data_IF_967069447525
#
_entry.id   IF_967069447525
#
_cell.length_a   1.000
_cell.length_b   1.000
_cell.length_c   1.000
_cell.angle_alpha   90.00
_cell.angle_beta   90.00
_cell.angle_gamma   90.00
#
_symmetry.space_group_name_H-M   'P 1'
#
loop_
_entity.id
_entity.type
_entity.pdbx_description
1 polymer ?
#
# COMPACT_ATOMS: atom_id res chain seq x y z
N UNK A 1 -9.30 -13.45 -23.12
CA UNK A 1 -8.56 -13.08 -23.03
C UNK A 1 -8.98 -11.85 -23.79
N UNK A 2 -9.03 -10.35 -23.69
CA UNK A 2 -9.17 -8.83 -24.59
C UNK A 2 -8.42 -8.47 -24.99
N UNK A 3 -6.71 -8.69 -24.61
CA UNK A 3 -5.76 -8.28 -25.33
C UNK A 3 -4.64 -8.68 -25.31
N UNK A 4 -3.87 -9.16 -26.83
CA UNK A 4 -2.26 -10.18 -26.20
C UNK A 4 -1.12 -8.84 -26.97
N UNK A 5 -0.40 -8.65 -26.31
CA UNK A 5 0.80 -7.85 -27.06
C UNK A 5 1.95 -9.07 -27.37
N UNK A 6 2.88 -9.13 -28.71
CA UNK A 6 3.66 -10.35 -28.72
C UNK A 6 4.32 -9.40 -29.16
N UNK A 7 5.70 -9.89 -28.93
CA UNK A 7 7.30 -9.57 -29.31
C UNK A 7 8.14 -10.38 -29.53
N UNK A 8 9.40 -10.45 -30.05
CA UNK A 8 9.65 -11.91 -30.36
C UNK A 8 10.07 -13.05 -29.45
N UNK A 9 9.96 -12.87 -28.47
CA UNK A 9 10.39 -13.65 -27.32
C UNK A 9 9.07 -13.78 -26.26
N UNK A 10 8.63 -13.04 -26.29
CA UNK A 10 7.43 -12.50 -25.18
C UNK A 10 5.23 -12.44 -25.53
N UNK A 11 4.89 -13.15 -25.19
CA UNK A 11 3.05 -12.86 -25.03
C UNK A 11 2.79 -12.51 -23.94
N UNK A 12 2.10 -11.21 -23.84
CA UNK A 12 1.39 -10.58 -22.73
C UNK A 12 0.26 -10.96 -22.51
N UNK A 13 -0.48 -11.55 -22.37
CA UNK A 13 -2.13 -11.17 -22.60
C UNK A 13 -2.49 -10.83 -21.36
N UNK A 14 -3.33 -10.50 -21.66
CA UNK A 14 -4.63 -9.03 -20.14
C UNK A 14 -5.89 -10.08 -21.04
N UNK A 15 -6.55 -10.22 -19.77
CA UNK A 15 -7.64 -10.89 -19.26
C UNK A 15 -8.73 -10.40 -18.44
N UNK A 16 -9.92 -9.91 -18.66
CA UNK A 16 -10.52 -9.18 -18.01
C UNK A 16 -10.74 -7.66 -17.95
N UNK A 17 -9.68 -7.14 -18.75
CA UNK A 17 -9.56 -5.70 -18.61
C UNK A 17 -10.70 -4.88 -18.35
N UNK A 18 -11.32 -4.02 -18.02
CA UNK A 18 -12.64 -3.21 -18.09
C UNK A 18 -12.54 -2.60 -19.18
N UNK A 19 -11.23 -1.94 -19.18
CA UNK A 19 -10.86 -0.77 -20.38
C UNK A 19 -9.60 -1.00 -21.03
N UNK A 20 -9.54 -0.96 -22.33
CA UNK A 20 -8.75 -1.36 -23.21
C UNK A 20 -8.42 -0.05 -24.00
N UNK A 21 -7.58 0.61 -24.10
CA UNK A 21 -7.23 2.14 -24.69
C UNK A 21 -6.26 2.14 -25.13
N UNK A 22 -5.70 2.96 -26.43
CA UNK A 22 -4.32 3.61 -26.82
C UNK A 22 -3.77 4.57 -26.79
N UNK A 23 -3.05 5.46 -26.74
CA UNK A 23 -2.79 6.76 -26.37
C UNK A 23 -1.26 7.07 -27.02
N UNK A 24 -1.35 8.06 -27.42
CA UNK A 24 -0.02 8.49 -28.24
C UNK A 24 0.89 9.02 -26.57
N UNK A 25 1.96 8.73 -26.53
CA UNK A 25 3.12 9.43 -25.16
C UNK A 25 3.22 10.53 -24.59
N UNK A 26 3.38 11.49 -25.60
CA UNK A 26 2.75 12.99 -25.62
C UNK A 26 1.48 13.01 -24.63
N UNK A 27 0.35 12.32 -25.53
CA UNK A 27 -0.61 12.59 -25.27
C UNK A 27 -1.17 12.28 -23.46
N UNK A 28 -0.49 11.29 -22.71
CA UNK A 28 -0.24 10.91 -21.47
C UNK A 28 -0.49 11.96 -20.63
N UNK A 29 -0.55 12.81 -20.70
CA UNK A 29 -0.80 14.04 -19.37
C UNK A 29 -2.03 14.64 -19.73
N UNK A 30 -2.47 13.88 -21.16
CA UNK A 30 -4.21 14.51 -21.46
C UNK A 30 -5.08 13.71 -21.52
N UNK A 31 -4.55 12.39 -21.27
CA UNK A 31 -5.41 11.55 -20.88
C UNK A 31 -6.33 11.35 -19.86
N UNK A 32 -7.82 11.19 -19.41
CA UNK A 32 -8.28 11.61 -18.61
C UNK A 32 -8.38 10.40 -17.37
N UNK A 33 -7.71 9.45 -17.88
CA UNK A 33 -7.08 8.47 -16.58
C UNK A 33 -5.76 8.58 -16.30
N UNK A 34 -5.06 8.70 -17.13
CA UNK A 34 -3.66 8.84 -16.99
C UNK A 34 -3.19 10.01 -16.42
N UNK A 35 -3.82 11.21 -17.26
CA UNK A 35 -3.61 12.47 -16.42
C UNK A 35 -3.49 13.06 -15.44
N UNK A 36 -4.40 12.28 -14.18
CA UNK A 36 -4.59 12.59 -13.39
C UNK A 36 -3.91 11.55 -12.07
N UNK A 37 -2.84 10.75 -12.13
CA UNK A 37 -2.36 9.92 -11.68
C UNK A 37 -1.53 10.47 -10.98
N UNK A 38 -1.41 9.70 -9.44
CA UNK A 38 -0.45 10.55 -8.30
C UNK A 38 0.85 10.09 -8.89
N UNK A 39 1.73 10.48 -7.64
CA UNK A 39 3.25 10.13 -7.58
C UNK A 39 3.26 8.59 -7.79
N UNK A 40 4.39 8.22 -8.56
CA UNK A 40 4.69 6.91 -8.33
C UNK A 40 5.72 6.40 -7.17
N UNK A 41 5.41 5.71 -6.29
CA UNK A 41 6.51 5.80 -5.27
C UNK A 41 7.66 4.67 -5.84
N UNK A 42 7.59 3.76 -6.86
CA UNK A 42 8.28 2.67 -7.43
C UNK A 42 9.81 3.42 -7.79
N UNK A 43 9.62 4.73 -8.37
CA UNK A 43 10.26 5.43 -8.95
C UNK A 43 11.36 6.13 -8.23
N UNK A 44 12.13 6.05 -8.06
CA UNK A 44 13.59 6.90 -7.10
C UNK A 44 13.94 8.25 -7.21
N UNK A 45 13.41 8.47 -8.30
CA UNK A 45 13.35 10.16 -8.57
C UNK A 45 12.21 10.80 -8.53
N UNK A 46 11.04 10.07 -7.68
CA UNK A 46 9.94 10.93 -7.02
C UNK A 46 10.04 11.17 -5.62
N UNK A 47 9.18 12.28 -5.74
CA UNK A 47 9.50 13.20 -3.92
C UNK A 47 8.19 12.60 -3.73
N UNK A 48 8.28 11.94 -2.75
CA UNK A 48 7.10 11.52 -1.48
C UNK A 48 6.61 12.51 -0.77
N UNK A 49 6.57 13.54 -0.91
CA UNK A 49 5.99 14.79 0.15
C UNK A 49 4.84 15.02 -0.56
N UNK A 50 4.86 14.96 -2.05
CA UNK A 50 3.65 14.89 -3.14
C UNK A 50 2.36 13.75 -2.97
N UNK A 51 3.05 12.91 -2.85
CA UNK A 51 2.18 11.74 -1.89
C UNK A 51 1.25 12.42 -0.95
N UNK A 52 2.26 12.61 0.39
CA UNK A 52 1.56 13.24 1.43
C UNK A 52 0.86 14.51 1.20
N UNK A 53 1.05 15.19 0.34
CA UNK A 53 -0.31 16.38 0.22
C UNK A 53 -1.47 15.90 -0.60
N UNK A 54 -1.16 14.95 -1.10
CA UNK A 54 -2.56 14.73 -2.21
C UNK A 54 -3.04 13.51 -1.50
N UNK A 55 -2.58 12.79 -0.18
CA UNK A 55 -3.10 12.30 0.76
C UNK A 55 -4.11 13.35 2.17
N UNK A 56 -3.11 14.29 2.05
CA UNK A 56 -3.77 15.08 3.50
C UNK A 56 -5.27 16.10 2.81
N UNK A 57 -5.09 16.15 1.64
CA UNK A 57 -5.70 17.32 0.54
C UNK A 57 -7.36 16.31 0.61
N UNK A 58 -6.84 15.11 0.23
CA UNK A 58 -8.37 14.25 -0.14
C UNK A 58 -9.37 14.59 0.56
N UNK A 59 -10.36 14.89 0.34
CA UNK A 59 -11.57 15.78 1.24
C UNK A 59 -12.83 15.13 1.01
N UNK A 60 -12.79 13.89 0.91
CA UNK A 60 -14.05 13.11 1.20
C UNK A 60 -14.06 12.60 2.05
N UNK A 61 -14.70 14.15 3.29
CA UNK A 61 -14.05 13.55 4.50
C UNK A 61 -14.54 11.91 5.28
N UNK A 62 -15.52 11.42 4.72
CA UNK A 62 -15.77 9.89 4.73
C UNK A 62 -15.45 8.86 4.53
N UNK A 63 -14.11 9.10 3.82
CA UNK A 63 -13.36 8.16 3.04
C UNK A 63 -12.05 7.52 4.28
N UNK A 64 -12.14 6.08 4.43
CA UNK A 64 -11.45 5.34 5.29
C UNK A 64 -9.89 5.30 4.36
N UNK A 65 -8.90 5.25 5.61
CA UNK A 65 -7.76 5.35 4.56
C UNK A 65 -7.44 3.76 3.93
N UNK A 66 -7.92 2.72 4.20
CA UNK A 66 -7.62 1.83 3.67
C UNK A 66 -7.94 1.70 2.54
N UNK A 67 -9.31 2.56 2.10
CA UNK A 67 -9.64 2.21 0.49
C UNK A 67 -8.68 3.43 -0.51
N UNK A 68 -8.60 4.76 0.49
CA UNK A 68 -7.76 5.77 -0.82
C UNK A 68 -6.61 5.61 -0.63
N UNK A 69 -5.72 4.89 -0.24
CA UNK A 69 -4.71 4.01 -0.15
C UNK A 69 -4.08 3.13 -1.63
N UNK A 70 -5.87 2.69 -1.97
CA UNK A 70 -6.23 2.09 -3.63
C UNK A 70 -6.47 2.81 -4.57
N UNK A 71 -6.38 4.22 -4.00
CA UNK A 71 -6.21 5.66 -5.61
C UNK A 71 -5.47 5.92 -5.98
N UNK A 72 -5.23 5.50 -7.22
CA UNK A 72 -4.18 5.83 -8.12
C UNK A 72 -3.82 7.42 -8.28
N UNK A 73 -4.59 7.78 -7.87
CA UNK A 73 -4.92 9.41 -8.04
C UNK A 73 -4.31 10.10 -7.08
N UNK A 74 -4.31 9.36 -5.71
CA UNK A 74 -3.25 9.87 -4.55
C UNK A 74 -1.98 9.10 -4.51
N UNK A 75 -1.86 8.06 -4.66
CA UNK A 75 -0.22 6.62 -4.92
C UNK A 75 -0.43 6.66 -5.66
N UNK A 76 0.75 6.32 -6.26
CA UNK A 76 0.65 5.02 -7.37
C UNK A 76 1.75 3.74 -6.89
N UNK A 77 2.02 2.50 -7.18
CA UNK A 77 2.40 1.79 -6.93
C UNK A 77 2.10 0.53 -5.76
N UNK A 78 1.05 1.60 -4.82
CA UNK A 78 0.23 0.88 -3.82
C UNK A 78 -0.58 -0.26 -4.62
N UNK A 79 -0.74 -1.77 -4.32
CA UNK A 79 -1.78 -2.61 -4.62
C UNK A 79 -2.29 -3.11 -3.28
N UNK A 80 -3.26 -3.87 -3.23
CA UNK A 80 -3.72 -4.37 -2.25
C UNK A 80 -2.91 -5.30 -0.88
N UNK A 81 -1.45 -5.89 -1.47
CA UNK A 81 -0.69 -6.56 -0.36
C UNK A 81 -0.21 -5.45 0.08
N UNK A 82 0.53 -4.37 -0.68
CA UNK A 82 1.49 -3.55 0.47
C UNK A 82 0.54 -2.24 0.84
N UNK A 83 -0.90 -1.89 0.58
CA UNK A 83 -2.02 -1.65 1.36
C UNK A 83 -2.17 -1.91 2.97
N UNK A 84 -2.39 -3.46 3.19
CA UNK A 84 -2.45 -4.51 4.09
C UNK A 84 -0.55 -4.31 5.24
N UNK A 85 -0.07 -3.90 4.35
CA UNK A 85 1.32 -4.29 4.54
C UNK A 85 1.89 -2.80 5.49
N UNK A 86 1.92 -2.19 4.54
CA UNK A 86 1.87 -0.10 4.98
C UNK A 86 1.22 -0.23 6.36
N UNK A 87 -0.08 -0.44 6.58
CA UNK A 87 -0.78 -0.10 7.34
C UNK A 87 -0.93 -0.42 8.68
N UNK A 88 -0.37 -2.26 8.64
CA UNK A 88 0.24 -2.85 9.61
C UNK A 88 1.79 -2.23 10.30
N UNK A 89 2.00 -2.09 9.49
CA UNK A 89 3.53 -1.41 10.04
C UNK A 89 4.15 0.02 10.42
N UNK A 90 2.63 0.91 10.31
CA UNK A 90 2.98 1.79 10.42
C UNK A 90 1.31 2.13 11.43
N UNK A 91 0.97 0.88 11.88
CA UNK A 91 0.19 0.89 13.44
C UNK A 91 -1.12 1.66 12.85
N UNK A 92 -1.66 2.08 11.83
CA UNK A 92 -2.53 2.79 11.22
C UNK A 92 -3.91 2.04 11.40
N UNK A 93 -5.08 2.11 11.69
CA UNK A 93 -6.38 1.36 11.56
C UNK A 93 -6.41 1.76 9.91
N UNK A 94 -6.87 0.70 9.37
CA UNK A 94 -7.14 0.90 7.88
C UNK A 94 -8.99 1.72 7.96
N UNK A 95 -9.55 1.82 9.15
CA UNK A 95 -10.28 1.98 9.14
C UNK A 95 -11.02 3.80 9.47
N UNK A 96 -9.25 4.29 9.86
CA UNK A 96 -9.10 5.39 9.99
C UNK A 96 -9.88 6.07 8.99
N UNK A 97 -10.77 7.34 9.43
CA UNK A 97 -10.97 8.67 8.54
C UNK A 97 -9.60 9.49 7.95
N UNK A 98 -9.97 9.55 6.88
CA UNK A 98 -8.71 10.33 6.72
C UNK A 98 -8.70 12.07 6.90
N UNK A 99 -9.65 12.36 7.17
CA UNK A 99 -9.91 13.71 8.29
C UNK A 99 -9.21 13.58 9.40
N UNK A 100 -8.99 12.34 9.98
CA UNK A 100 -8.28 12.22 11.48
C UNK A 100 -6.89 12.44 11.17
N UNK A 101 -6.29 11.93 10.48
CA UNK A 101 -4.65 12.00 9.74
C UNK A 101 -4.00 12.94 10.15
N UNK A 102 -2.92 12.75 10.80
CA UNK A 102 -2.07 13.91 11.20
C UNK A 102 -0.85 13.66 9.90
N UNK A 103 -0.40 15.01 10.13
CA UNK A 103 0.55 15.06 8.89
C UNK A 103 1.89 13.83 9.33
N UNK A 104 2.42 13.77 10.21
CA UNK A 104 3.28 12.99 11.14
C UNK A 104 2.97 11.12 10.50
N UNK A 105 1.51 11.40 10.61
CA UNK A 105 1.26 9.95 10.34
C UNK A 105 1.14 9.73 8.59
N UNK A 106 0.81 10.78 7.96
CA UNK A 106 1.11 10.77 6.59
C UNK A 106 2.25 10.05 5.98
N UNK A 107 3.20 10.89 6.84
CA UNK A 107 5.07 11.26 6.25
C UNK A 107 5.10 9.34 6.66
N UNK A 108 4.67 9.27 7.88
CA UNK A 108 5.86 8.04 8.24
C UNK A 108 4.83 6.78 7.32
N UNK A 109 3.53 6.76 6.43
CA UNK A 109 3.02 6.16 6.40
C UNK A 109 3.26 6.15 4.53
N UNK A 110 3.90 6.64 4.18
CA UNK A 110 4.24 7.17 2.70
C UNK A 110 5.36 7.13 2.72
N UNK A 111 6.53 6.84 3.53
CA UNK A 111 7.51 7.00 3.85
C UNK A 111 7.77 4.84 4.03
N UNK A 112 7.19 4.57 4.74
CA UNK A 112 7.36 3.23 4.49
C UNK A 112 6.69 2.49 3.33
N UNK A 113 5.35 2.74 2.77
CA UNK A 113 5.12 2.33 1.21
C UNK A 113 6.21 2.74 0.46
N UNK A 114 7.07 3.59 0.28
CA UNK A 114 8.18 4.10 -0.85
C UNK A 114 9.15 3.19 -0.25
N UNK A 115 9.62 3.08 0.81
CA UNK A 115 10.67 1.74 1.47
C UNK A 115 9.98 0.60 0.48
N UNK A 116 8.95 0.24 1.01
CA UNK A 116 8.77 -1.17 0.78
C UNK A 116 8.45 -1.61 -0.93
N UNK A 117 8.19 -0.54 -1.59
CA UNK A 117 7.79 -0.18 -2.80
C UNK A 117 9.41 -0.74 -3.99
N UNK A 118 10.68 0.49 -3.24
CA UNK A 118 11.56 0.71 -3.93
C UNK A 118 12.35 -0.85 -3.97
N UNK A 119 12.29 -1.09 -2.60
CA UNK A 119 13.17 -2.88 -2.38
C UNK A 119 11.95 -3.66 -3.14
N UNK A 120 11.24 -4.01 -3.61
CA UNK A 120 10.73 -4.73 -4.40
C UNK A 120 11.27 -4.80 -5.76
N UNK A 121 11.40 -3.22 -5.82
CA UNK A 121 12.18 -3.28 -7.65
C UNK A 121 13.02 -3.01 -7.58
N UNK A 122 13.59 -3.29 -7.05
CA UNK A 122 15.57 -3.41 -6.96
C UNK A 122 15.60 -5.47 -7.08
N UNK A 123 14.79 -6.09 -7.16
CA UNK A 123 14.75 -7.64 -7.12
C UNK A 123 13.46 -7.72 -8.27
N UNK A 124 14.29 -7.75 -9.60
CA UNK A 124 13.32 -8.43 -10.81
C UNK A 124 12.42 -10.07 -10.33
N UNK A 125 13.21 -10.33 -9.89
CA UNK A 125 12.24 -12.17 -9.44
C UNK A 125 11.02 -11.79 -8.62
N UNK A 126 10.77 -11.07 -7.93
CA UNK A 126 9.99 -11.19 -6.57
C UNK A 126 8.26 -11.06 -6.91
N UNK A 127 7.76 -10.90 -7.86
CA UNK A 127 6.80 -10.68 -7.28
C UNK A 127 5.54 -12.36 -7.07
N UNK A 128 6.38 -13.12 -7.74
CA UNK A 128 5.97 -14.40 -7.65
C UNK A 128 6.36 -15.35 -6.46
N UNK A 129 7.41 -14.84 -5.46
CA UNK A 129 7.70 -15.35 -4.21
C UNK A 129 7.24 -14.58 -3.33
N UNK A 130 6.89 -13.65 -3.22
CA UNK A 130 6.48 -12.99 -2.08
C UNK A 130 4.76 -13.30 -1.15
N UNK A 131 4.32 -13.95 -2.70
CA UNK A 131 3.15 -14.66 -2.29
C UNK A 131 3.14 -15.85 -1.82
N UNK A 132 3.93 -16.82 -1.84
CA UNK A 132 4.37 -18.06 -1.76
C UNK A 132 5.08 -18.26 -0.30
N UNK A 133 5.49 -17.53 0.67
CA UNK A 133 6.77 -18.26 2.01
C UNK A 133 6.53 -17.33 2.86
N UNK A 134 5.71 -16.73 3.07
CA UNK A 134 5.43 -16.30 5.29
C UNK A 134 6.23 -15.20 5.15
N UNK A 135 6.94 -14.84 4.66
CA UNK A 135 7.05 -12.72 4.73
C UNK A 135 6.29 -12.29 5.11
N UNK A 136 5.31 -12.01 5.31
CA UNK A 136 4.09 -11.12 5.13
C UNK A 136 3.79 -10.82 6.22
N UNK A 137 3.69 -9.99 7.02
CA UNK A 137 3.04 -9.49 8.18
C UNK A 137 1.35 -9.60 8.37
N UNK A 138 0.87 -9.30 7.41
CA UNK A 138 -0.88 -9.73 7.56
C UNK A 138 -1.25 -9.94 6.37
N UNK A 139 -1.50 -9.86 5.45
CA UNK A 139 -1.48 -9.92 3.82
C UNK A 139 -1.47 -11.93 3.68
N UNK A 140 -2.74 -11.92 3.44
CA UNK A 140 -2.82 -14.09 3.39
C UNK A 140 -2.76 -14.15 4.87
N UNK A 141 -2.44 -13.63 5.61
CA UNK A 141 -2.66 -14.41 6.99
C UNK A 141 -3.87 -14.46 7.63
N UNK A 142 -4.99 -14.58 6.91
CA UNK A 142 -6.48 -14.79 7.82
C UNK A 142 -6.34 -15.74 9.06
N UNK A 143 -6.61 -15.54 10.53
CA UNK A 143 -7.06 -16.32 11.45
C UNK A 143 -5.02 -16.62 11.99
N UNK A 144 -4.60 -15.93 11.64
CA UNK A 144 -2.96 -16.66 11.81
C UNK A 144 -2.76 -15.17 13.11
N UNK A 145 -1.54 -15.76 13.87
CA UNK A 145 -0.80 -14.64 15.12
C UNK A 145 -0.71 -13.74 14.33
N UNK A 146 -0.62 -12.84 14.81
CA UNK A 146 0.28 -11.76 14.43
C UNK A 146 1.78 -11.64 15.81
N UNK A 147 2.88 -11.39 14.43
CA UNK A 147 4.28 -11.09 14.64
C UNK A 147 4.78 -10.56 15.99
N UNK A 148 3.84 -9.27 16.02
CA UNK A 148 4.19 -8.17 16.97
C UNK A 148 3.67 -8.05 18.05
N UNK A 149 2.28 -8.51 18.25
CA UNK A 149 1.29 -8.65 19.26
C UNK A 149 0.48 -10.15 19.85
N UNK A 150 0.90 -10.75 19.03
CA UNK A 150 0.09 -12.08 18.48
C UNK A 150 -1.36 -12.18 18.83
N UNK A 151 -2.22 -11.21 18.64
CA UNK A 151 -3.39 -11.36 18.35
C UNK A 151 -3.60 -11.71 17.16
N UNK A 152 -5.11 -12.28 16.96
CA UNK A 152 -5.70 -12.54 15.71
C UNK A 152 -5.65 -11.80 14.35
N UNK A 153 -4.97 -11.88 13.18
CA UNK A 153 -4.98 -11.46 11.64
C UNK A 153 -6.59 -11.23 11.42
N UNK A 154 -7.31 -10.47 11.66
CA UNK A 154 -8.26 -10.69 10.52
C UNK A 154 -8.71 -10.09 9.06
N UNK A 155 -9.41 -10.34 8.74
CA UNK A 155 -9.65 -10.13 7.10
C UNK A 155 -11.20 -10.40 6.51
N UNK A 156 -11.12 -9.26 5.36
CA UNK A 156 -12.60 -9.35 5.04
C UNK A 156 -12.59 -8.53 3.49
N UNK A 157 -13.87 -8.35 3.01
CA UNK A 157 -13.97 -7.54 1.55
C UNK A 157 -14.02 -6.27 2.26
N UNK A 158 -13.68 -5.27 1.69
CA UNK A 158 -13.19 -3.96 2.04
C UNK A 158 -13.40 -2.82 0.95
N UNK A 159 -14.03 -1.76 1.02
CA UNK A 159 -14.03 -0.88 0.02
C UNK A 159 -14.88 -1.16 -1.22
N UNK A 160 -15.25 0.10 -2.25
CA UNK A 160 -15.91 -0.06 -3.48
C UNK A 160 -15.75 -1.24 -4.43
N UNK A 161 -14.29 -2.05 -3.89
CA UNK A 161 -13.87 -3.68 -5.25
C UNK A 161 -14.08 -4.33 -4.02
N UNK A 162 -14.41 -4.34 -3.32
CA UNK A 162 -14.73 -5.29 -2.38
C UNK A 162 -13.12 -6.64 -2.28
N UNK A 163 -12.00 -5.90 -2.68
CA UNK A 163 -11.00 -6.34 -2.34
C UNK A 163 -10.45 -6.70 -0.95
N UNK A 164 -10.07 -8.18 -0.46
CA UNK A 164 -9.93 -8.28 0.51
C UNK A 164 -8.77 -7.63 1.47
N UNK A 165 -9.27 -6.77 2.44
CA UNK A 165 -8.31 -6.22 3.58
C UNK A 165 -7.27 -7.01 4.65
N UNK A 166 -6.64 -7.29 5.08
CA UNK A 166 -5.77 -8.05 6.40
C UNK A 166 -5.67 -7.04 6.78
N UNK A 167 -5.86 -7.33 8.25
CA UNK A 167 -5.23 -6.27 9.70
C UNK A 167 -5.25 -7.27 10.74
N UNK A 168 -4.29 -6.52 11.47
CA UNK A 168 -4.06 -6.67 13.20
C UNK A 168 -5.23 -6.11 14.05
N UNK A 169 -6.08 -6.35 14.96
CA UNK A 169 -6.79 -5.44 15.58
C UNK A 169 -5.99 -5.43 16.66
N UNK A 170 -5.34 -5.88 17.00
CA UNK A 170 -4.58 -5.76 18.59
C UNK A 170 -3.39 -4.50 18.46
N UNK A 171 -2.74 -4.24 16.66
CA UNK A 171 -1.68 -3.59 16.43
C UNK A 171 -2.38 -1.98 15.51
N UNK A 172 -3.21 -2.48 15.04
CA UNK A 172 -3.79 -1.42 14.20
C UNK A 172 -5.33 -0.60 14.34
N UNK A 173 -4.98 -0.02 15.84
CA UNK A 173 -5.87 0.88 16.65
C UNK A 173 -5.83 2.64 16.81
N UNK A 174 -4.47 2.63 15.78
CA UNK A 174 -4.49 4.60 15.60
C UNK A 174 -5.46 5.40 14.59
N UNK A 175 -6.31 5.75 15.42
CA UNK A 175 -7.17 6.28 14.48
C UNK A 175 -8.35 5.67 14.38
N UNK A 176 -8.56 4.41 15.02
CA UNK A 176 -9.91 3.41 14.62
C UNK A 176 -11.15 4.30 15.13
N UNK A 177 -12.06 4.26 14.09
CA UNK A 177 -13.04 5.28 14.55
C UNK A 177 -13.77 3.74 15.87
N UNK A 178 -14.14 2.59 16.01
CA UNK A 178 -14.56 1.88 16.78
C UNK A 178 -13.55 1.74 18.11
N UNK A 179 -12.61 2.50 18.56
CA UNK A 179 -11.96 2.28 19.59
C UNK A 179 -12.14 3.97 20.01
N UNK A 180 -12.35 3.89 21.42
CA UNK A 180 -11.61 5.50 22.12
C UNK A 180 -9.95 5.47 22.12
N UNK A 181 -9.47 6.11 21.82
CA UNK A 181 -7.77 6.04 21.48
C UNK A 181 -7.40 7.03 22.40
N UNK A 182 -6.14 6.85 23.30
CA UNK A 182 -5.06 7.17 24.09
C UNK A 182 -4.51 7.40 23.10
N UNK A 183 -4.46 8.52 22.35
CA UNK A 183 -3.59 9.42 21.26
C UNK A 183 -2.15 9.84 21.96
N UNK A 184 -1.57 9.53 22.90
CA UNK A 184 -0.27 10.70 23.45
C UNK A 184 0.67 9.63 22.85
N UNK A 185 1.74 9.80 22.62
CA UNK A 185 2.77 9.73 21.87
C UNK A 185 3.24 8.30 21.34
N UNK A 186 2.60 8.19 20.16
CA UNK A 186 3.75 7.59 18.59
C UNK A 186 4.61 8.07 18.23
N UNK A 187 5.96 7.51 18.29
CA UNK A 187 6.91 7.59 17.99
C UNK A 187 7.33 7.67 16.27
N UNK A 188 7.70 8.56 15.78
CA UNK A 188 7.96 8.91 14.63
C UNK A 188 8.58 8.00 13.90
N UNK A 189 9.34 7.10 14.38
CA UNK A 189 9.87 6.05 13.60
C UNK A 189 9.07 4.93 13.80
N UNK A 190 9.06 4.14 12.67
CA UNK A 190 8.33 2.80 12.57
C UNK A 190 8.86 2.08 14.14
N UNK A 191 7.62 1.88 14.15
CA UNK A 191 7.79 0.56 15.87
C UNK A 191 9.14 -0.44 15.47
N UNK A 192 10.23 -0.69 16.45
CA UNK A 192 11.32 -1.79 16.52
C UNK A 192 11.37 -2.73 15.40
N UNK A 193 9.59 -3.66 15.62
CA UNK A 193 9.30 -5.00 15.14
C UNK A 193 9.03 -4.31 13.58
N UNK A 194 8.41 -3.14 13.26
CA UNK A 194 8.27 -3.02 11.96
C UNK A 194 9.12 -2.57 11.22
N UNK A 195 10.45 -2.49 12.00
CA UNK A 195 11.85 -1.84 11.65
C UNK A 195 12.40 -2.89 11.18
N UNK A 196 12.44 -3.99 12.18
CA UNK A 196 12.99 -4.96 11.96
C UNK A 196 12.48 -6.31 10.74
N UNK A 197 11.22 -5.97 10.84
CA UNK A 197 10.34 -6.66 9.48
C UNK A 197 10.42 -5.89 9.00
N UNK A 198 10.59 -4.76 8.30
CA UNK A 198 10.85 -3.76 6.75
C UNK A 198 12.34 -4.53 6.27
N UNK A 199 13.39 -4.48 7.52
CA UNK A 199 14.60 -4.96 6.95
C UNK A 199 14.98 -6.18 6.98
N UNK A 200 14.17 -7.61 7.50
CA UNK A 200 13.90 -8.81 7.06
C UNK A 200 12.74 -9.38 6.28
N UNK A 201 12.38 -8.14 5.18
CA UNK A 201 11.88 -8.48 4.27
C UNK A 201 12.23 -9.51 3.20
N UNK A 202 12.12 -10.04 2.41
CA UNK A 202 12.98 -10.87 1.24
C UNK A 202 13.89 -9.91 0.38
N UNK A 203 13.21 -9.04 -0.04
CA UNK A 203 13.96 -8.13 -0.77
C UNK A 203 14.70 -7.21 -0.05
N UNK A 204 15.17 -7.43 1.05
CA UNK A 204 15.75 -6.65 1.68
C UNK A 204 17.11 -7.09 2.16
N UNK A 205 16.95 -8.49 2.20
CA UNK A 205 18.07 -9.67 2.63
C UNK A 205 19.64 -9.55 1.83
N UNK A 206 19.72 -8.52 0.67
CA UNK A 206 20.89 -8.60 0.18
C UNK A 206 21.80 -7.12 0.24
N UNK A 207 21.35 -5.84 0.35
CA UNK A 207 22.14 -4.72 0.89
C UNK A 207 23.14 -4.78 1.97
N UNK A 208 24.06 -5.75 1.62
CA UNK A 208 25.94 -5.88 2.48
C UNK A 208 26.71 -5.87 1.10
#
# INVERSE_FOLDING_TARGET
MRVAIEVADWVAVCFNAAVTETYRIPDKRRHPGMGRLGPDLCESNTDPSVAVNLLLSHKVGADQLGEVLLDQRVVRGLGNLYRSEVLWATELSPFARIDSLTERDAIRLINAATTMLRANMQRAECAASVAGKGGLAVYGRNGQRCQRCGETIDCRPFGQHGRMLYWCRGCQQHHDPHQEMQTENMPIDPHPAAQAYLAGLPWNRNVS
#
